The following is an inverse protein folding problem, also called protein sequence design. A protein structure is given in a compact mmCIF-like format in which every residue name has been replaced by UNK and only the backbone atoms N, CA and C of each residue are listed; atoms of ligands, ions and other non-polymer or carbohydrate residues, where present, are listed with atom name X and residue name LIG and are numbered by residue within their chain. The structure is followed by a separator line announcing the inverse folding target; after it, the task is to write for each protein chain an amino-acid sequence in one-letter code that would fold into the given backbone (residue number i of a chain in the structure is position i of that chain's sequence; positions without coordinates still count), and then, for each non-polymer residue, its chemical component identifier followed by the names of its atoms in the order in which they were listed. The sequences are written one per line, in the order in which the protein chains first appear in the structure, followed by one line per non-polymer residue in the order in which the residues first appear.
data_IF_725882258910
#
_entry.id   IF_725882258910
#
_cell.length_a   1.000
_cell.length_b   1.000
_cell.length_c   1.000
_cell.angle_alpha   90.00
_cell.angle_beta   90.00
_cell.angle_gamma   90.00
#
_symmetry.space_group_name_H-M   'P 1'
#
loop_
_entity.id
_entity.type
_entity.pdbx_description
1 polymer ?
#
# COMPACT_ATOMS: atom_id res chain seq x y z
N UNK A 1 7.97 -10.50 -11.50
CA UNK A 1 7.53 -8.99 -11.35
C UNK A 1 7.01 -9.11 -12.95
N UNK A 2 5.77 -7.27 -12.57
CA UNK A 2 5.47 -7.58 -14.15
C UNK A 2 5.61 -6.24 -14.92
N UNK A 3 6.47 -5.17 -13.75
CA UNK A 3 7.12 -3.79 -14.08
C UNK A 3 6.37 -2.98 -14.25
N UNK A 4 5.06 -3.65 -13.20
CA UNK A 4 4.29 -1.67 -12.78
C UNK A 4 4.43 -1.20 -11.30
N UNK A 5 4.51 -0.39 -11.31
CA UNK A 5 4.79 0.69 -9.61
C UNK A 5 3.19 0.01 -8.87
N UNK A 6 3.46 0.58 -7.54
CA UNK A 6 2.39 0.23 -6.82
C UNK A 6 2.63 1.46 -5.61
N UNK A 7 1.28 1.92 -5.67
CA UNK A 7 1.15 3.19 -4.63
C UNK A 7 -0.16 2.29 -3.15
N UNK A 8 0.76 1.99 -2.33
CA UNK A 8 -0.16 1.54 -0.83
C UNK A 8 -0.80 2.12 -0.43
N UNK A 9 -2.19 2.57 -0.09
CA UNK A 9 -2.49 3.32 1.08
C UNK A 9 -3.81 2.89 2.04
N UNK A 10 -3.24 3.12 3.31
CA UNK A 10 -4.54 2.97 4.36
C UNK A 10 -4.99 4.08 4.62
N UNK A 11 -4.68 5.36 4.32
CA UNK A 11 -5.40 6.92 4.86
C UNK A 11 -6.78 7.07 4.11
N UNK A 12 -7.65 6.24 3.74
CA UNK A 12 -9.09 5.88 2.99
C UNK A 12 -10.39 5.89 4.27
N UNK A 13 -11.54 5.95 3.70
CA UNK A 13 -12.60 5.53 4.52
C UNK A 13 -12.81 4.12 3.70
N UNK A 14 -12.37 3.16 5.29
CA UNK A 14 -12.82 1.52 4.68
C UNK A 14 -14.46 1.47 4.64
N UNK A 15 -15.40 2.47 5.43
CA UNK A 15 -17.12 2.35 5.22
C UNK A 15 -17.20 2.44 4.20
N UNK A 16 -16.86 4.14 3.39
CA UNK A 16 -17.38 3.87 2.15
C UNK A 16 -17.04 3.19 1.11
N UNK A 17 -15.74 2.39 1.20
CA UNK A 17 -15.31 1.48 0.03
C UNK A 17 -16.30 -0.23 0.28
N UNK A 18 -16.50 0.19 1.65
CA UNK A 18 -17.10 -1.68 1.79
C UNK A 18 -18.63 -1.19 1.31
N UNK A 19 -19.22 0.14 1.36
CA UNK A 19 -20.75 0.27 0.94
C UNK A 19 -20.80 0.34 -0.86
N UNK A 20 -19.25 1.24 -1.24
CA UNK A 20 -19.65 1.01 -2.69
C UNK A 20 -19.40 -0.58 -3.31
N UNK A 21 -18.04 -1.53 -2.69
CA UNK A 21 -17.68 -2.74 -3.57
C UNK A 21 -17.98 -3.67 -2.78
N UNK A 22 -18.78 -3.98 -1.49
CA UNK A 22 -18.44 -5.11 -0.77
C UNK A 22 -19.83 -5.48 -0.12
N UNK A 23 -21.02 -4.60 -0.51
CA UNK A 23 -21.99 -4.23 0.56
C UNK A 23 -22.62 -5.70 0.27
N UNK A 24 -23.49 -6.38 1.60
CA UNK A 24 -23.99 -7.79 1.91
C UNK A 24 -22.91 -8.82 1.70
N UNK A 25 -21.61 -8.66 2.07
CA UNK A 25 -20.71 -9.59 2.06
C UNK A 25 -20.05 -9.29 3.24
N UNK A 26 -19.21 -10.17 3.62
CA UNK A 26 -18.49 -10.23 4.97
C UNK A 26 -17.25 -9.55 5.00
N UNK A 27 -16.76 -9.25 3.30
CA UNK A 27 -15.09 -8.62 3.46
C UNK A 27 -15.09 -7.28 3.77
N UNK A 28 -13.83 -7.14 4.15
CA UNK A 28 -13.64 -5.67 4.69
C UNK A 28 -12.08 -4.92 3.83
N UNK A 29 -12.44 -3.98 3.36
CA UNK A 29 -11.49 -3.37 2.82
C UNK A 29 -10.19 -2.89 3.79
N UNK A 30 -9.03 -3.24 3.54
CA UNK A 30 -7.49 -3.38 4.09
C UNK A 30 -6.83 -2.06 3.83
N UNK A 31 -6.29 -2.28 2.43
CA UNK A 31 -5.41 -1.41 1.36
C UNK A 31 -5.95 -1.31 0.17
N UNK A 32 -6.20 0.09 0.18
CA UNK A 32 -6.32 0.22 -1.72
C UNK A 32 -4.59 0.39 -2.21
N UNK A 33 -4.36 -0.13 -3.01
CA UNK A 33 -3.42 -0.24 -4.05
C UNK A 33 -3.33 0.21 -5.89
N UNK A 34 -3.18 1.17 -6.30
CA UNK A 34 -3.23 1.73 -7.25
C UNK A 34 -1.57 0.89 -8.01
N UNK A 35 -1.97 0.60 -9.19
CA UNK A 35 -0.71 -0.47 -9.97
C UNK A 35 -0.93 0.21 -11.66
N UNK A 36 0.25 0.79 -11.98
CA UNK A 36 0.30 1.19 -13.05
C UNK A 36 1.74 1.79 -13.31
N UNK A 37 2.01 3.06 -13.72
CA UNK A 37 3.42 3.56 -14.42
C UNK A 37 3.27 4.66 -13.75
N UNK A 38 4.40 4.95 -12.37
CA UNK A 38 4.15 5.99 -12.36
C UNK A 38 4.68 7.46 -12.76
N UNK A 39 4.41 8.58 -12.67
CA UNK A 39 5.32 10.09 -13.50
C UNK A 39 7.15 9.83 -13.51
N UNK A 40 7.81 9.71 -13.23
CA UNK A 40 9.32 9.98 -12.64
C UNK A 40 9.78 11.30 -11.98
N UNK A 41 9.07 12.48 -12.56
CA UNK A 41 8.69 13.44 -12.04
C UNK A 41 8.65 13.93 -10.34
N UNK A 42 7.24 12.76 -10.52
CA UNK A 42 6.85 12.61 -9.03
C UNK A 42 7.39 11.71 -8.13
N UNK A 43 8.28 10.76 -8.32
CA UNK A 43 8.65 9.79 -7.45
C UNK A 43 9.87 10.63 -6.26
N UNK A 44 9.45 10.60 -4.75
CA UNK A 44 10.10 10.51 -4.43
C UNK A 44 11.66 10.02 -4.12
N UNK A 45 12.71 10.13 -3.99
CA UNK A 45 14.22 9.65 -3.28
C UNK A 45 14.02 8.10 -2.32
N UNK A 46 14.06 7.17 -2.78
CA UNK A 46 13.97 5.93 -1.64
C UNK A 46 14.08 6.79 -0.08
N UNK A 47 13.58 6.49 0.52
CA UNK A 47 13.57 6.97 2.21
C UNK A 47 14.08 5.69 2.97
N UNK A 48 15.46 5.88 3.75
CA UNK A 48 16.20 5.52 4.61
C UNK A 48 15.65 4.10 4.96
N UNK A 49 16.14 2.72 5.30
CA UNK A 49 15.87 1.80 5.71
C UNK A 49 16.63 1.66 7.10
N UNK A 50 15.88 0.90 8.38
CA UNK A 50 16.82 0.49 9.46
C UNK A 50 17.73 -0.48 8.94
N UNK A 51 18.91 -0.30 9.23
CA UNK A 51 19.85 -1.40 9.39
C UNK A 51 19.13 -3.11 10.08
N UNK A 52 19.84 -4.05 9.58
CA UNK A 52 19.44 -5.76 10.33
C UNK A 52 19.82 -5.16 11.66
N UNK A 53 20.39 -4.83 12.52
CA UNK A 53 20.47 -4.54 13.76
C UNK A 53 19.63 -3.61 14.61
N UNK A 54 19.07 -2.55 13.60
CA UNK A 54 18.09 -2.32 14.08
C UNK A 54 16.93 -2.97 13.84
N UNK A 55 16.55 -3.51 12.66
CA UNK A 55 15.48 -4.04 12.73
C UNK A 55 14.73 -5.62 13.16
N UNK A 56 16.10 -6.22 13.27
CA UNK A 56 15.65 -7.43 13.77
C UNK A 56 17.17 -7.74 14.72
N UNK A 57 16.58 -9.38 15.63
CA UNK A 57 17.68 -9.80 16.53
C UNK A 57 17.38 -11.51 16.01
N UNK A 58 18.70 -12.11 16.33
CA UNK A 58 18.70 -13.41 16.27
C UNK A 58 18.50 -14.17 17.72
N UNK A 59 17.71 -15.03 18.05
CA UNK A 59 17.84 -16.03 19.37
C UNK A 59 18.18 -17.21 19.18
#
# INVERSE_FOLDING_TARGET
ALGLDAGPMSGFDPAKVDEAFFAGTSIKSNFLVNLGYGDPAGLFPRLPRLSFDEAARIA
#
